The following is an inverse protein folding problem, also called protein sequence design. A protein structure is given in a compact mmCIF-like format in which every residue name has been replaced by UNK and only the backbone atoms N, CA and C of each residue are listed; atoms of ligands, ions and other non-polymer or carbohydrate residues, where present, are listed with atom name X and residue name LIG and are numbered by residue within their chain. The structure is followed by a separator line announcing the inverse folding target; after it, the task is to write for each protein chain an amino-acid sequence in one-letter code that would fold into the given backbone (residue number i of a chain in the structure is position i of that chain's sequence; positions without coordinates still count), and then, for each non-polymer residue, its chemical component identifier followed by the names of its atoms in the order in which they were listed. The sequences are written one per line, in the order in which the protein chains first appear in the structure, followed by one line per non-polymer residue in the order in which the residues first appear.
data_IF_072839061916
#
_entry.id   IF_072839061916
#
_cell.length_a   1.000
_cell.length_b   1.000
_cell.length_c   1.000
_cell.angle_alpha   90.00
_cell.angle_beta   90.00
_cell.angle_gamma   90.00
#
_symmetry.space_group_name_H-M   'P 1'
#
loop_
_entity.id
_entity.type
_entity.pdbx_description
1 polymer ?
#
# COMPACT_ATOMS: atom_id res chain seq x y z
N UNK A 1 11.89 -11.74 7.17
CA UNK A 1 10.66 -11.12 7.40
C UNK A 1 10.63 -9.95 7.54
N UNK A 2 10.52 -8.56 6.11
CA UNK A 2 10.31 -7.32 5.99
C UNK A 2 8.92 -6.76 6.47
N UNK A 3 8.83 -5.49 7.15
CA UNK A 3 7.86 -5.17 7.11
C UNK A 3 8.26 -3.55 6.98
N UNK A 4 7.15 -2.71 6.29
CA UNK A 4 6.96 -1.21 6.03
C UNK A 4 5.58 -1.01 6.57
N UNK A 5 6.00 0.46 7.00
CA UNK A 5 4.86 1.13 7.39
C UNK A 5 4.90 2.33 6.41
N UNK A 6 3.50 2.64 5.91
CA UNK A 6 3.00 2.95 4.38
C UNK A 6 2.18 4.39 5.29
N UNK A 7 2.10 5.32 5.25
CA UNK A 7 1.63 6.16 5.78
C UNK A 7 1.34 7.62 4.73
N UNK A 8 -0.10 7.64 3.96
CA UNK A 8 -0.10 8.22 2.73
C UNK A 8 -1.67 9.41 3.05
N UNK A 9 -0.68 11.31 2.72
CA UNK A 9 -1.56 11.93 3.04
C UNK A 9 -2.83 11.77 1.90
N UNK A 10 -3.93 12.07 2.19
CA UNK A 10 -4.96 12.01 1.18
C UNK A 10 -5.09 13.08 0.32
N UNK A 11 -5.94 13.91 -0.41
CA UNK A 11 -6.87 14.54 -0.62
C UNK A 11 -7.97 15.19 0.48
N UNK A 12 -8.26 15.90 0.88
CA UNK A 12 -9.63 16.26 1.87
C UNK A 12 -11.14 15.58 1.12
N UNK A 13 -11.53 14.98 1.60
CA UNK A 13 -13.13 14.79 1.26
C UNK A 13 -12.88 13.75 -0.05
N UNK A 14 -11.66 12.89 -0.23
CA UNK A 14 -11.75 11.43 -0.82
C UNK A 14 -11.47 10.09 -0.70
N UNK A 15 -11.71 10.32 0.94
CA UNK A 15 -11.10 9.05 1.43
C UNK A 15 -11.77 7.94 1.32
N UNK A 16 -13.29 7.95 1.15
CA UNK A 16 -14.00 7.19 0.77
C UNK A 16 -13.72 6.17 -0.38
N UNK A 17 -13.68 7.12 -1.57
CA UNK A 17 -13.23 6.79 -2.78
C UNK A 17 -11.74 5.83 -2.89
N UNK A 18 -10.69 6.09 -1.52
CA UNK A 18 -9.89 5.46 -1.50
C UNK A 18 -10.02 4.67 -1.09
N UNK A 19 -10.69 3.94 0.09
CA UNK A 19 -11.09 2.85 1.02
C UNK A 19 -12.03 2.08 0.05
N UNK A 20 -12.63 2.29 -0.87
CA UNK A 20 -13.50 1.63 -1.55
C UNK A 20 -12.63 0.87 -2.42
N UNK A 21 -11.56 1.51 -3.18
CA UNK A 21 -10.54 0.90 -4.22
C UNK A 21 -9.49 0.05 -3.55
N UNK A 22 -8.94 0.16 -2.22
CA UNK A 22 -7.64 -0.16 -1.86
C UNK A 22 -7.83 -1.54 -1.99
N UNK A 23 -8.89 -2.82 -1.92
CA UNK A 23 -9.27 -4.21 -2.16
C UNK A 23 -8.72 -4.39 -3.10
N UNK A 24 -9.07 -3.97 -4.43
CA UNK A 24 -8.45 -4.02 -5.48
C UNK A 24 -6.80 -4.09 -5.80
N UNK A 25 -6.14 -2.98 -5.31
CA UNK A 25 -5.23 -2.90 -5.30
C UNK A 25 -4.04 -4.34 -3.98
N UNK A 26 -4.68 -4.25 -3.20
CA UNK A 26 -4.27 -5.28 -2.08
C UNK A 26 -4.90 -6.66 -2.97
N UNK A 27 -5.65 -6.99 -3.21
CA UNK A 27 -5.50 -8.50 -4.38
C UNK A 27 -4.01 -8.83 -5.04
N UNK A 28 -3.71 -7.05 -6.06
CA UNK A 28 -2.27 -7.20 -6.68
C UNK A 28 -1.30 -7.45 -6.45
N UNK A 29 -1.04 -6.93 -4.69
CA UNK A 29 0.07 -6.83 -3.84
C UNK A 29 0.12 -8.11 -3.49
N UNK A 30 -0.79 -9.19 -3.37
CA UNK A 30 -0.89 -10.16 -2.63
C UNK A 30 -0.35 -11.42 -3.63
N UNK A 31 -1.00 -11.21 -4.70
CA UNK A 31 -0.29 -11.60 -6.20
C UNK A 31 1.36 -12.03 -6.42
N UNK A 32 1.75 -10.99 -5.78
CA UNK A 32 3.43 -10.54 -5.44
C UNK A 32 4.22 -11.23 -4.10
N UNK A 33 3.02 -11.74 -3.46
CA UNK A 33 4.16 -11.78 -2.25
C UNK A 33 3.90 -11.32 -1.28
N UNK A 34 3.06 -10.27 -0.87
CA UNK A 34 3.24 -9.01 -0.39
C UNK A 34 1.73 -9.25 0.37
N UNK A 35 1.67 -9.20 1.78
CA UNK A 35 0.63 -9.32 2.72
C UNK A 35 0.72 -7.68 3.25
N UNK A 36 -0.69 -7.36 2.97
CA UNK A 36 -1.03 -6.46 3.71
C UNK A 36 -1.89 -6.69 5.32
N UNK A 37 -1.18 -6.12 6.32
CA UNK A 37 -1.06 -7.01 7.57
C UNK A 37 -2.07 -5.87 8.46
N UNK A 38 -2.07 -4.43 8.00
CA UNK A 38 -3.48 -4.02 8.49
C UNK A 38 -3.61 -2.64 7.33
N UNK A 39 -4.77 -2.21 7.79
CA UNK A 39 -4.72 -1.00 6.95
C UNK A 39 -5.86 -0.16 7.49
N UNK A 40 -5.82 1.19 7.87
CA UNK A 40 -6.35 1.99 8.70
C UNK A 40 -6.89 3.74 7.84
N UNK A 41 -8.07 4.09 7.58
CA UNK A 41 -8.12 5.56 7.00
C UNK A 41 -8.85 6.11 8.61
N UNK A 42 -7.47 7.04 8.17
CA UNK A 42 -7.83 8.02 9.66
C UNK A 42 -8.59 9.46 9.19
N UNK A 43 -9.67 9.32 9.29
CA UNK A 43 -10.47 10.45 8.70
C UNK A 43 -10.13 11.66 9.29
N UNK A 44 -10.01 12.20 10.35
CA UNK A 44 -9.82 13.25 11.55
C UNK A 44 -8.25 14.04 10.44
N UNK A 45 -7.15 12.89 10.50
CA UNK A 45 -6.16 13.53 9.82
C UNK A 45 -6.11 13.61 8.30
N UNK A 46 -6.86 12.62 7.30
CA UNK A 46 -7.00 12.67 5.99
C UNK A 46 -5.82 12.06 5.31
N UNK A 47 -5.16 10.39 6.53
CA UNK A 47 -4.41 9.60 6.29
C UNK A 47 -4.79 8.18 5.93
N UNK A 48 -4.07 7.75 4.82
CA UNK A 48 -4.35 6.02 5.03
C UNK A 48 -3.18 5.60 5.71
N UNK A 49 -3.58 4.74 6.35
CA UNK A 49 -2.19 4.08 7.41
C UNK A 49 -2.07 2.62 6.74
N UNK A 50 -0.72 2.15 6.35
CA UNK A 50 -0.67 0.33 6.06
C UNK A 50 0.08 0.12 6.43
N UNK A 51 0.44 -1.16 6.45
CA UNK A 51 1.27 -1.77 7.03
C UNK A 51 1.27 -3.60 5.72
N UNK A 52 2.54 -3.47 5.03
CA UNK A 52 2.89 -4.34 4.36
C UNK A 52 3.84 -5.49 5.27
N UNK A 53 4.18 -6.83 4.47
CA UNK A 53 5.34 -7.48 4.77
C UNK A 53 5.22 -8.70 4.14
N UNK A 54 6.85 -9.12 4.08
CA UNK A 54 6.93 -10.03 2.81
C UNK A 54 7.99 -10.92 3.74
N UNK A 55 8.47 -11.93 3.50
CA UNK A 55 8.94 -12.75 3.90
C UNK A 55 9.92 -13.39 3.99
N UNK A 56 11.18 -12.23 2.92
CA UNK A 56 12.43 -12.59 2.82
C UNK A 56 12.97 -11.09 3.24
N UNK A 57 14.52 -10.72 2.92
CA UNK A 57 14.36 -9.39 3.60
C UNK A 57 14.46 -8.13 2.67
N UNK A 58 15.27 -7.27 3.16
CA UNK A 58 14.61 -5.81 2.65
C UNK A 58 14.95 -6.23 1.13
N UNK A 59 15.82 -6.40 0.44
CA UNK A 59 16.45 -6.78 -1.19
C UNK A 59 15.55 -7.35 -1.58
N UNK A 60 15.11 -8.91 -0.72
CA UNK A 60 14.05 -9.42 -1.40
C UNK A 60 12.61 -8.91 -1.80
N UNK A 61 12.45 -7.92 -0.51
CA UNK A 61 11.35 -7.08 -0.49
C UNK A 61 10.80 -6.32 -1.63
N UNK A 62 12.21 -5.71 -1.76
CA UNK A 62 12.35 -4.19 -3.02
C UNK A 62 12.27 -4.93 -4.10
N UNK A 63 12.92 -6.21 -4.55
CA UNK A 63 12.45 -6.44 -5.62
C UNK A 63 11.35 -7.29 -6.02
N UNK A 64 10.63 -7.83 -5.06
CA UNK A 64 9.05 -8.03 -5.36
C UNK A 64 7.75 -6.65 -5.26
N UNK A 65 8.55 -5.64 -4.99
CA UNK A 65 7.81 -4.71 -5.24
C UNK A 65 8.08 -4.21 -6.50
N UNK A 66 9.49 -4.00 -6.99
CA UNK A 66 9.72 -3.52 -8.13
C UNK A 66 9.43 -4.55 -9.16
N UNK A 67 8.90 -5.89 -9.03
CA UNK A 67 7.98 -6.61 -10.17
C UNK A 67 6.49 -6.05 -9.91
N UNK A 68 5.74 -5.65 -8.79
CA UNK A 68 4.30 -5.56 -8.70
C UNK A 68 4.21 -4.00 -9.52
N UNK A 69 5.46 -3.43 -9.03
CA UNK A 69 5.27 -1.83 -9.98
C UNK A 69 5.51 -2.04 -11.13
N UNK A 70 5.83 -2.67 -11.61
CA UNK A 70 5.71 -2.73 -13.40
C UNK A 70 4.70 -4.22 -13.84
N UNK A 71 4.15 -4.54 -12.96
CA UNK A 71 3.20 -5.62 -13.35
C UNK A 71 2.00 -4.94 -14.48
N UNK A 72 1.42 -5.64 -15.20
CA UNK A 72 -0.01 -5.44 -15.89
C UNK A 72 -1.13 -5.35 -14.89
N UNK A 73 -0.68 -6.09 -13.87
CA UNK A 73 -1.70 -6.27 -13.06
C UNK A 73 -1.92 -5.00 -12.39
N UNK A 74 -1.08 -4.38 -11.85
CA UNK A 74 -1.30 -3.02 -10.72
C UNK A 74 -1.64 -1.92 -12.31
N UNK A 75 -1.55 -1.87 -13.63
CA UNK A 75 -1.86 -1.14 -14.13
C UNK A 75 -2.96 -0.94 -14.60
N UNK A 76 -3.68 -2.34 -14.48
CA UNK A 76 -5.11 -2.41 -14.71
C UNK A 76 -6.23 -2.03 -13.39
N UNK A 77 -5.19 -2.18 -12.24
CA UNK A 77 -6.08 -1.80 -11.13
C UNK A 77 -6.05 -0.50 -11.33
N UNK A 78 -5.39 0.63 -11.84
CA UNK A 78 -5.27 1.91 -11.39
C UNK A 78 -5.94 2.58 -12.62
N UNK A 79 -6.15 1.32 -14.03
CA UNK A 79 -6.83 2.28 -14.70
C UNK A 79 -8.57 3.12 -14.99
N UNK A 80 -8.36 3.87 -15.14
CA UNK A 80 -9.71 4.59 -14.72
C UNK A 80 -9.96 5.21 -13.21
N UNK A 81 -8.66 5.18 -12.32
CA UNK A 81 -8.87 5.61 -11.22
C UNK A 81 -7.42 6.84 -10.74
N UNK A 82 -8.50 7.68 -10.70
CA UNK A 82 -7.49 8.64 -10.09
C UNK A 82 -7.31 8.89 -8.49
N UNK A 83 -6.21 8.58 -8.42
CA UNK A 83 -5.30 8.55 -7.08
C UNK A 83 -5.64 9.66 -6.18
N UNK A 84 -6.13 9.83 -4.98
CA UNK A 84 -6.21 11.23 -4.27
C UNK A 84 -5.19 11.57 -3.19
N UNK A 85 -4.05 10.64 -3.42
CA UNK A 85 -2.86 10.33 -2.45
C UNK A 85 -1.98 11.75 -2.85
N UNK A 86 -1.76 12.42 -1.93
CA UNK A 86 -1.11 13.21 -2.49
C UNK A 86 1.07 13.68 -1.90
N UNK A 87 0.83 12.69 -0.72
CA UNK A 87 2.03 12.17 -0.08
C UNK A 87 2.02 11.36 0.17
N UNK A 88 3.48 10.46 0.04
CA UNK A 88 3.53 9.03 0.50
C UNK A 88 4.80 9.45 1.64
N UNK A 89 5.07 8.85 2.95
CA UNK A 89 5.62 8.35 4.21
C UNK A 89 5.86 6.80 4.16
N UNK A 90 7.68 6.00 3.71
CA UNK A 90 7.92 4.85 3.89
C UNK A 90 8.38 5.23 4.68
N UNK A 91 8.68 3.85 5.71
CA UNK A 91 9.37 3.55 6.68
C UNK A 91 9.49 1.78 6.78
N UNK A 92 10.61 1.19 7.28
CA UNK A 92 10.74 0.03 7.50
C UNK A 92 10.67 -0.19 9.23
N UNK A 93 10.27 -0.91 9.33
CA UNK A 93 9.39 -0.88 11.10
C UNK A 93 9.81 -2.88 11.12
N UNK A 94 9.97 -2.84 12.95
CA UNK A 94 10.10 -3.90 13.03
C UNK A 94 8.62 -4.29 14.59
N UNK A 95 8.43 -5.29 14.55
CA UNK A 95 7.24 -5.29 15.19
C UNK A 95 8.15 -5.45 16.65
N UNK A 96 7.09 -4.61 17.36
CA UNK A 96 7.63 -4.47 18.68
C UNK A 96 6.68 -5.72 19.80
N UNK A 97 5.62 -6.21 19.42
CA UNK A 97 4.96 -6.79 20.34
C UNK A 97 4.26 -8.12 19.58
#
# INVERSE_FOLDING_TARGET
MTAQLRRYEVEAGQMDRLVEWFPTIAAVRDQYGITIEAAYADTENSEFVWIVSYPGDIEAFEAALGDYNDSPERAAAFDGFNSPVTKMHLSYVVKAL
#
